data_IF_920863869995
#
_entry.id   IF_920863869995
#
_cell.length_a   1.000
_cell.length_b   1.000
_cell.length_c   1.000
_cell.angle_alpha   90.00
_cell.angle_beta   90.00
_cell.angle_gamma   90.00
#
_symmetry.space_group_name_H-M   'P 1'
#
loop_
_entity.id
_entity.type
_entity.pdbx_description
1 polymer ?
#
# COMPACT_ATOMS: atom_id res chain seq x y z
N UNK A 1 19.94 -18.68 -18.82
CA UNK A 1 18.96 -18.66 -18.00
C UNK A 1 18.51 -20.11 -16.48
N UNK A 2 18.60 -21.02 -16.85
CA UNK A 2 18.52 -21.90 -15.75
C UNK A 2 20.05 -22.04 -14.49
N UNK A 3 21.23 -21.84 -15.61
CA UNK A 3 22.16 -21.42 -14.70
C UNK A 3 22.36 -20.04 -13.59
N UNK A 4 21.55 -19.09 -13.72
CA UNK A 4 21.09 -18.08 -13.45
C UNK A 4 20.05 -18.51 -11.80
N UNK A 5 18.86 -19.15 -11.90
CA UNK A 5 18.20 -19.71 -11.10
C UNK A 5 19.19 -20.62 -10.02
N UNK A 6 19.66 -21.35 -10.54
CA UNK A 6 20.69 -22.62 -9.87
C UNK A 6 21.28 -21.47 -8.42
N UNK A 7 22.26 -20.08 -9.53
CA UNK A 7 22.76 -19.86 -8.41
C UNK A 7 21.87 -18.99 -7.38
N UNK A 8 20.76 -19.02 -7.39
CA UNK A 8 20.09 -18.20 -6.45
C UNK A 8 19.66 -19.28 -5.17
N UNK A 9 19.60 -20.60 -5.84
CA UNK A 9 18.80 -21.29 -4.96
C UNK A 9 20.17 -22.19 -4.02
N UNK A 10 21.46 -21.91 -4.81
CA UNK A 10 22.10 -22.40 -3.39
C UNK A 10 23.25 -21.12 -3.05
N UNK A 11 22.75 -20.98 -1.47
CA UNK A 11 23.85 -20.04 -1.13
C UNK A 11 24.71 -21.10 -0.79
N UNK A 12 25.92 -19.97 -0.83
CA UNK A 12 27.58 -20.52 -1.82
C UNK A 12 28.40 -20.95 -0.02
N UNK A 13 28.51 -22.34 0.32
CA UNK A 13 29.27 -22.66 1.20
C UNK A 13 29.29 -23.87 1.47
N UNK A 14 29.96 -24.83 1.31
CA UNK A 14 30.17 -26.23 1.92
C UNK A 14 30.78 -26.05 3.42
N UNK A 15 30.14 -25.60 4.51
CA UNK A 15 29.68 -25.45 5.62
C UNK A 15 28.65 -25.68 6.25
N UNK A 16 28.20 -26.38 6.88
CA UNK A 16 26.63 -26.56 7.91
C UNK A 16 27.08 -26.01 9.06
N UNK A 17 26.98 -24.92 9.22
CA UNK A 17 26.44 -24.30 10.34
C UNK A 17 25.03 -24.15 10.23
N UNK A 18 24.82 -25.04 11.19
CA UNK A 18 23.09 -25.81 11.71
C UNK A 18 22.22 -24.49 12.49
N UNK A 19 23.30 -23.51 12.98
CA UNK A 19 23.01 -22.57 14.08
C UNK A 19 22.99 -21.06 13.17
N UNK A 20 22.50 -21.09 12.23
CA UNK A 20 22.04 -19.37 11.98
C UNK A 20 20.62 -19.07 12.50
N UNK A 21 20.95 -19.65 14.10
CA UNK A 21 19.26 -19.14 14.69
C UNK A 21 19.42 -17.72 14.77
N UNK A 22 18.93 -17.01 13.72
CA UNK A 22 18.59 -15.41 13.64
C UNK A 22 17.52 -15.44 14.37
N UNK A 23 17.08 -15.10 15.58
CA UNK A 23 15.77 -15.10 16.55
C UNK A 23 14.93 -13.86 15.47
N UNK A 24 13.85 -14.24 15.17
CA UNK A 24 12.82 -13.61 14.53
C UNK A 24 12.98 -14.40 12.89
N UNK A 25 13.40 -15.15 12.37
CA UNK A 25 13.71 -15.74 11.36
C UNK A 25 13.62 -17.08 11.05
N UNK A 26 12.55 -17.31 12.41
CA UNK A 26 12.38 -18.94 12.74
C UNK A 26 11.18 -19.75 11.57
N UNK A 27 10.24 -18.88 10.42
CA UNK A 27 9.56 -19.05 9.70
C UNK A 27 10.31 -19.99 8.14
N UNK A 28 9.88 -21.21 8.11
CA UNK A 28 9.85 -21.29 6.64
C UNK A 28 9.33 -20.54 5.60
N UNK A 29 8.48 -19.97 5.66
CA UNK A 29 7.86 -18.51 4.80
C UNK A 29 9.33 -17.64 4.65
N UNK A 30 10.58 -17.03 5.58
CA UNK A 30 11.08 -16.10 5.28
C UNK A 30 11.75 -15.95 3.60
N UNK A 31 12.41 -17.44 3.25
CA UNK A 31 13.01 -17.58 2.03
C UNK A 31 11.60 -17.42 1.12
N UNK A 32 10.54 -17.46 1.38
CA UNK A 32 9.50 -17.33 0.33
C UNK A 32 9.21 -16.11 -0.42
N UNK A 33 9.09 -15.63 -1.62
CA UNK A 33 8.78 -13.90 -2.33
C UNK A 33 7.27 -13.73 -1.48
N UNK A 34 7.63 -12.83 -0.78
CA UNK A 34 5.85 -12.07 -0.23
C UNK A 34 5.39 -11.90 -1.67
N UNK A 35 3.87 -12.44 -1.72
CA UNK A 35 2.84 -11.74 -3.09
C UNK A 35 2.03 -10.88 -1.71
N UNK A 36 2.51 -9.71 -2.22
CA UNK A 36 1.90 -8.27 -2.14
C UNK A 36 0.70 -8.42 -3.35
N UNK A 37 -0.45 -8.50 -2.82
CA UNK A 37 -1.87 -8.18 -3.59
C UNK A 37 -2.47 -6.66 -3.18
N UNK A 38 -2.91 -5.95 -4.49
CA UNK A 38 -3.39 -4.53 -4.43
C UNK A 38 -5.11 -4.79 -3.31
N UNK A 39 -4.98 -4.04 -2.46
CA UNK A 39 -6.42 -3.84 -1.56
C UNK A 39 -7.60 -3.14 -2.47
N UNK A 40 -6.62 -2.71 -3.07
CA UNK A 40 -8.08 -1.34 -4.22
C UNK A 40 -7.26 -0.74 -4.82
N UNK A 41 -8.31 -0.01 -5.82
CA UNK A 41 -7.81 0.39 -7.22
C UNK A 41 -8.58 2.15 -6.89
N UNK A 42 -8.03 2.70 -7.22
CA UNK A 42 -8.59 4.26 -7.93
C UNK A 42 -9.04 4.58 -8.80
N UNK A 43 -10.14 5.23 -8.30
CA UNK A 43 -11.60 5.58 -9.83
C UNK A 43 -10.36 6.28 -10.93
N UNK A 44 -10.59 5.59 -11.79
CA UNK A 44 -9.77 5.50 -13.49
C UNK A 44 -9.70 6.96 -14.04
N UNK A 45 -11.28 7.10 -13.64
CA UNK A 45 -11.23 8.83 -14.28
C UNK A 45 -10.66 10.00 -13.48
N UNK A 46 -10.34 9.42 -12.56
CA UNK A 46 -9.95 10.72 -11.33
C UNK A 46 -8.24 10.50 -10.90
N UNK A 47 -7.56 10.12 -11.82
CA UNK A 47 -6.23 9.54 -11.58
C UNK A 47 -5.50 10.57 -12.01
N UNK A 48 -4.16 10.08 -12.43
CA UNK A 48 -3.28 10.76 -13.72
C UNK A 48 -3.17 10.35 -15.01
N UNK A 49 -3.72 11.21 -15.49
CA UNK A 49 -3.47 11.00 -17.39
C UNK A 49 -2.23 10.30 -17.59
N UNK A 50 -1.16 10.31 -17.75
CA UNK A 50 0.05 10.26 -17.64
C UNK A 50 0.58 8.92 -16.58
N UNK A 51 1.74 8.20 -16.73
CA UNK A 51 2.36 7.31 -15.51
C UNK A 51 2.51 8.26 -14.56
N UNK A 52 2.18 7.32 -13.77
CA UNK A 52 3.17 8.19 -12.14
C UNK A 52 4.33 7.96 -11.93
N UNK A 53 5.14 9.12 -11.72
CA UNK A 53 6.97 9.04 -11.37
C UNK A 53 7.03 9.23 -9.91
N UNK A 54 5.88 9.31 -8.92
CA UNK A 54 6.72 9.10 -7.86
C UNK A 54 5.44 9.22 -6.81
N UNK A 55 5.64 8.82 -5.66
CA UNK A 55 4.61 8.62 -4.44
C UNK A 55 5.33 8.84 -3.68
N UNK A 56 4.74 9.62 -2.13
CA UNK A 56 5.31 9.98 -1.25
C UNK A 56 4.06 9.15 -0.23
N UNK A 57 4.10 9.17 1.55
CA UNK A 57 3.09 9.21 2.37
C UNK A 57 3.76 10.85 3.00
N UNK A 58 2.18 11.19 3.08
CA UNK A 58 2.26 12.66 4.03
C UNK A 58 2.72 12.16 5.53
N UNK A 59 4.07 12.48 6.21
CA UNK A 59 4.05 12.03 7.39
C UNK A 59 3.23 11.85 8.39
N UNK A 60 3.07 11.30 9.81
CA UNK A 60 2.61 11.10 10.26
C UNK A 60 1.40 12.39 11.41
N UNK A 61 2.45 13.44 11.35
CA UNK A 61 2.34 14.46 12.44
C UNK A 61 1.82 15.80 11.24
N UNK A 62 1.83 15.40 10.31
CA UNK A 62 1.39 16.52 9.06
C UNK A 62 0.21 16.04 8.41
N UNK A 63 -0.82 16.73 8.33
CA UNK A 63 -2.02 16.26 7.03
C UNK A 63 -2.10 17.75 6.16
N UNK A 64 -2.39 17.68 4.98
CA UNK A 64 -2.70 18.86 4.21
C UNK A 64 -4.47 18.69 4.26
N UNK A 65 -4.96 19.89 3.96
CA UNK A 65 -6.22 20.32 3.95
C UNK A 65 -7.16 20.27 2.60
N UNK A 66 -8.04 20.31 2.38
CA UNK A 66 -8.84 20.07 1.12
C UNK A 66 -8.41 21.54 0.61
N UNK A 67 -8.17 22.56 1.13
CA UNK A 67 -7.63 23.97 0.85
C UNK A 67 -6.10 23.58 0.88
N UNK A 68 -5.58 23.02 0.36
CA UNK A 68 -4.15 23.09 0.52
C UNK A 68 -3.26 23.30 1.09
N UNK A 69 -3.65 23.59 2.25
CA UNK A 69 -3.00 23.98 3.66
C UNK A 69 -2.26 22.93 4.71
N UNK A 70 -1.13 23.03 4.64
CA UNK A 70 -0.48 21.98 5.63
C UNK A 70 -0.99 22.33 7.30
N UNK A 71 -1.39 21.26 7.97
CA UNK A 71 -1.88 21.29 9.58
C UNK A 71 -1.47 20.63 10.11
N UNK A 72 -1.03 20.33 11.54
CA UNK A 72 -0.88 19.11 12.56
C UNK A 72 -1.79 18.06 12.66
N UNK A 73 -1.32 17.26 12.07
CA UNK A 73 -1.85 16.05 12.50
C UNK A 73 -2.22 15.22 13.66
N UNK A 74 -2.96 15.63 14.37
CA UNK A 74 -3.19 15.22 16.18
C UNK A 74 -3.48 13.58 15.93
N UNK A 75 -4.03 12.85 14.83
CA UNK A 75 -4.03 11.81 15.17
C UNK A 75 -3.35 10.82 15.02
N UNK A 76 -1.78 11.40 14.43
CA UNK A 76 -0.21 10.70 14.44
C UNK A 76 -0.50 9.39 13.61
N UNK A 77 -1.31 9.95 12.40
CA UNK A 77 -1.09 8.82 11.48
C UNK A 77 -1.23 8.72 10.28
N UNK A 78 -0.45 7.99 9.87
CA UNK A 78 -0.02 7.89 8.06
C UNK A 78 -1.39 7.53 6.98
N UNK A 79 -2.05 8.32 6.51
CA UNK A 79 -3.33 8.48 5.73
C UNK A 79 -3.64 9.14 4.97
N UNK A 80 -2.63 9.99 4.58
CA UNK A 80 -2.55 10.84 3.05
C UNK A 80 -1.47 10.28 2.38
N UNK A 81 -1.83 10.17 0.88
CA UNK A 81 -0.77 9.66 0.19
C UNK A 81 -0.30 11.00 -1.03
N UNK A 82 0.47 11.41 -1.74
CA UNK A 82 0.66 12.11 -2.43
C UNK A 82 1.45 11.43 -3.70
N UNK A 83 1.14 12.04 -5.00
CA UNK A 83 1.54 11.38 -6.05
C UNK A 83 1.64 12.43 -6.80
N UNK A 84 2.70 12.21 -8.37
CA UNK A 84 2.90 13.06 -9.20
C UNK A 84 3.36 12.20 -10.52
N UNK A 85 3.04 12.73 -11.84
CA UNK A 85 3.36 12.40 -12.85
C UNK A 85 3.01 13.28 -14.00
N UNK A 86 3.29 12.94 -15.38
CA UNK A 86 4.06 13.84 -16.13
C UNK A 86 2.81 14.77 -16.70
N UNK A 87 1.87 14.74 -16.15
CA UNK A 87 0.58 15.20 -16.67
C UNK A 87 0.28 16.73 -15.71
N UNK A 88 1.55 17.08 -15.61
CA UNK A 88 2.11 18.00 -14.54
C UNK A 88 0.46 18.76 -13.17
N UNK A 89 0.31 17.26 -13.02
CA UNK A 89 -0.38 17.63 -11.56
C UNK A 89 0.07 16.40 -10.67
N UNK A 90 0.25 17.62 -9.44
CA UNK A 90 0.33 16.67 -8.21
C UNK A 90 -1.26 16.01 -7.61
N UNK A 91 -1.03 14.98 -7.23
CA UNK A 91 -2.55 14.39 -6.49
C UNK A 91 -2.65 14.09 -5.30
N UNK A 92 -3.26 14.40 -4.24
CA UNK A 92 -3.54 14.11 -2.69
C UNK A 92 -4.27 13.03 -2.64
N UNK A 93 -4.40 12.24 -2.14
CA UNK A 93 -5.33 10.73 -1.56
C UNK A 93 -5.64 10.98 -0.02
N UNK A 94 -6.45 10.78 0.10
CA UNK A 94 -6.63 10.30 1.82
C UNK A 94 -7.52 8.59 1.61
N UNK A 95 -6.78 8.06 2.67
CA UNK A 95 -6.51 6.43 2.69
C UNK A 95 -8.32 6.04 3.43
N UNK A 96 -8.32 7.17 4.76
CA UNK A 96 -9.25 7.02 5.70
C UNK A 96 -11.12 6.76 5.25
N UNK A 97 -12.01 6.28 5.71
CA UNK A 97 -12.91 5.79 5.82
C UNK A 97 -13.98 7.29 6.06
N UNK A 98 -14.31 7.69 4.97
CA UNK A 98 -15.15 9.39 4.85
C UNK A 98 -16.07 9.00 6.44
N UNK A 99 -16.44 9.93 7.53
CA UNK A 99 -17.04 9.62 8.56
C UNK A 99 -18.65 9.28 8.32
N UNK A 100 -19.17 9.02 7.26
CA UNK A 100 -20.33 8.78 6.87
C UNK A 100 -20.41 7.28 6.19
N UNK A 101 -20.84 6.41 7.12
CA UNK A 101 -21.65 5.31 7.07
C UNK A 101 -21.41 4.02 6.80
N UNK A 102 -19.71 3.26 6.72
CA UNK A 102 -19.49 2.31 6.20
C UNK A 102 -19.71 1.13 8.06
N UNK A 103 -20.88 0.58 7.78
CA UNK A 103 -20.89 -0.50 8.78
C UNK A 103 -19.86 -1.36 8.60
N UNK A 104 -19.35 -1.99 10.15
CA UNK A 104 -18.26 -2.84 9.17
C UNK A 104 -19.02 -4.85 9.07
N UNK A 105 -18.58 -4.97 8.16
CA UNK A 105 -18.56 -5.99 7.54
C UNK A 105 -18.58 -7.18 8.87
N UNK A 106 -19.60 -7.73 8.98
CA UNK A 106 -19.87 -9.24 10.28
C UNK A 106 -18.44 -10.55 9.42
N UNK A 107 -18.06 -11.08 10.35
CA UNK A 107 -16.83 -12.19 10.47
C UNK A 107 -17.47 -13.02 9.51
N UNK A 108 -18.77 -13.43 9.09
CA UNK A 108 -19.18 -14.58 8.01
C UNK A 108 -19.11 -13.52 6.68
N UNK A 109 -19.44 -12.78 6.85
CA UNK A 109 -19.33 -11.36 5.30
C UNK A 109 -17.70 -11.23 4.57
N UNK A 110 -17.32 -11.36 5.69
CA UNK A 110 -15.73 -11.05 5.70
C UNK A 110 -15.26 -12.45 4.67
N UNK A 111 -15.32 -13.79 5.05
CA UNK A 111 -14.92 -15.24 5.32
C UNK A 111 -15.52 -15.42 3.31
N UNK A 112 -16.81 -15.26 3.02
CA UNK A 112 -17.11 -15.41 2.26
C UNK A 112 -16.58 -14.57 0.25
N UNK A 113 -16.24 -13.35 1.59
CA UNK A 113 -15.81 -12.40 0.36
C UNK A 113 -14.33 -12.03 -0.15
N UNK A 114 -13.84 -13.57 0.54
CA UNK A 114 -12.27 -12.90 0.19
C UNK A 114 -11.48 -14.14 -0.21
N UNK A 115 -11.76 -14.70 -1.82
CA UNK A 115 -11.31 -15.46 -1.99
C UNK A 115 -9.60 -15.85 -2.33
N UNK A 116 -9.11 -14.22 -2.40
CA UNK A 116 -8.09 -14.31 -2.43
C UNK A 116 -7.01 -13.86 -1.16
N UNK A 117 -7.56 -13.91 -0.27
CA UNK A 117 -6.82 -13.47 1.11
C UNK A 117 -6.11 -12.41 1.67
N UNK A 118 -6.75 -11.08 0.29
CA UNK A 118 -6.82 -9.92 0.47
C UNK A 118 -7.75 -9.01 2.00
N UNK A 119 -7.01 -8.22 2.90
CA UNK A 119 -7.84 -7.70 4.16
C UNK A 119 -9.00 -6.85 2.97
N UNK A 120 -10.22 -6.98 3.33
CA UNK A 120 -10.97 -6.27 3.03
C UNK A 120 -11.13 -4.49 4.28
N UNK A 121 -9.76 -3.89 4.61
CA UNK A 121 -9.95 -2.61 5.39
C UNK A 121 -9.41 -1.60 4.40
N UNK A 122 -9.27 -1.89 3.22
CA UNK A 122 -9.46 -0.72 2.00
C UNK A 122 -10.58 -1.12 0.52
N UNK A 123 -11.46 -1.61 1.16
CA UNK A 123 -12.61 -2.30 0.12
C UNK A 123 -13.37 -1.20 -0.17
N UNK A 124 -13.57 -0.05 0.98
CA UNK A 124 -14.24 1.42 0.42
C UNK A 124 -14.07 2.20 -0.54
N UNK A 125 -12.57 1.92 -0.93
CA UNK A 125 -11.51 3.03 -1.46
C UNK A 125 -11.83 2.43 -3.40
N UNK A 126 -12.53 1.24 -3.10
CA UNK A 126 -11.83 0.22 -4.39
C UNK A 126 -12.72 0.87 -5.59
N UNK A 127 -12.23 1.40 -6.58
CA UNK A 127 -12.98 2.19 -7.77
C UNK A 127 -13.77 3.12 -7.02
N UNK A 128 -13.14 3.49 -6.17
CA UNK A 128 -13.91 4.78 -5.75
C UNK A 128 -13.04 5.98 -5.09
N UNK A 129 -12.03 5.71 -4.88
CA UNK A 129 -11.10 6.43 -4.52
C UNK A 129 -10.35 7.55 -5.20
N UNK A 130 -10.72 8.44 -5.17
CA UNK A 130 -10.30 10.11 -5.77
C UNK A 130 -9.25 11.20 -5.34
N UNK A 131 -8.72 11.87 -5.67
CA UNK A 131 -7.89 12.91 -4.78
C UNK A 131 -9.22 13.32 -4.38
N UNK A 132 -8.36 14.04 -2.92
CA UNK A 132 -9.21 15.33 -2.58
C UNK A 132 -8.65 16.48 -2.61
N UNK A 133 -7.79 16.55 -3.40
CA UNK A 133 -7.05 17.68 -3.61
C UNK A 133 -5.91 17.68 -4.99
N UNK A 134 -6.18 18.64 -5.52
CA UNK A 134 -5.12 18.41 -7.17
C UNK A 134 -4.89 20.03 -7.51
N UNK A 135 -3.36 19.97 -7.33
CA UNK A 135 -2.57 20.70 -7.70
C UNK A 135 -2.34 20.87 -9.05
N UNK A 136 -1.98 21.75 -10.13
CA UNK A 136 -1.52 22.05 -10.87
C UNK A 136 -0.39 22.88 -11.29
N UNK A 137 1.20 22.31 -11.45
CA UNK A 137 1.79 23.66 -12.05
C UNK A 137 2.01 24.13 -13.15
#
# INVERSE_FOLDING_TARGET
>A
IKEYEERIKNPRGDHRDKDLFIPGFEDESFFQTPHIRFCAVSSIEHGHSEPITDLQWIPDHYQITAQGLPTENLAMNCSQIMTCAFDNQVLFWETRVPRAGVKPLSKKERDIINPMGVPLTFKHLDLTWKPFLRVNN
#
